data_IF_649573100889
#
_entry.id   IF_649573100889
#
_cell.length_a   1.000
_cell.length_b   1.000
_cell.length_c   1.000
_cell.angle_alpha   90.00
_cell.angle_beta   90.00
_cell.angle_gamma   90.00
#
_symmetry.space_group_name_H-M   'P 1'
#
loop_
_entity.id
_entity.type
_entity.pdbx_description
1 polymer ?
#
# COMPACT_ATOMS: atom_id res chain seq x y z
N UNK A 1 17.16 -12.41 1.31
CA UNK A 1 17.61 -11.58 1.91
C UNK A 1 16.46 -10.58 1.92
N UNK A 2 16.29 -9.70 0.69
CA UNK A 2 15.29 -9.10 -0.13
C UNK A 2 14.41 -9.45 -0.04
N UNK A 3 13.98 -10.89 -0.52
CA UNK A 3 12.40 -11.04 -0.88
C UNK A 3 11.95 -11.66 0.59
N UNK A 4 12.39 -11.29 1.85
CA UNK A 4 11.85 -11.59 3.20
C UNK A 4 11.31 -10.36 3.32
N UNK A 5 12.38 -9.56 3.47
CA UNK A 5 11.58 -7.81 3.62
C UNK A 5 10.40 -7.91 2.51
N UNK A 6 10.45 -7.62 1.57
CA UNK A 6 9.38 -7.48 0.52
C UNK A 6 8.46 -8.23 1.30
N UNK A 7 8.65 -9.40 1.62
CA UNK A 7 7.20 -10.23 2.09
C UNK A 7 6.68 -9.44 3.05
N UNK A 8 7.45 -9.06 4.03
CA UNK A 8 7.18 -8.85 5.72
C UNK A 8 6.59 -7.85 5.38
N UNK A 9 7.09 -6.53 4.33
CA UNK A 9 6.03 -5.38 4.30
C UNK A 9 5.04 -5.32 3.46
N UNK A 10 4.70 -6.66 2.46
CA UNK A 10 3.26 -7.01 1.93
C UNK A 10 2.58 -7.43 3.37
N UNK A 11 2.65 -8.13 4.23
CA UNK A 11 1.82 -8.85 5.19
C UNK A 11 1.71 -7.63 6.04
N UNK A 12 2.43 -6.36 5.56
CA UNK A 12 1.86 -5.48 6.82
C UNK A 12 0.88 -4.94 6.51
N UNK A 13 1.01 -4.12 5.25
CA UNK A 13 -0.09 -3.45 4.54
C UNK A 13 -0.92 -4.21 4.12
N UNK A 14 -1.42 -5.68 3.94
CA UNK A 14 -2.59 -6.70 3.75
C UNK A 14 -3.35 -6.95 5.13
N UNK A 15 -2.13 -6.84 6.50
CA UNK A 15 -2.88 -6.77 8.06
C UNK A 15 -3.84 -5.65 8.13
N UNK A 16 -3.15 -4.09 7.69
CA UNK A 16 -4.16 -2.84 7.75
C UNK A 16 -5.08 -3.12 6.86
N UNK A 17 -5.30 -3.45 5.55
CA UNK A 17 -6.15 -3.34 5.20
C UNK A 17 -7.69 -4.65 5.27
N UNK A 18 -6.51 -5.76 5.94
CA UNK A 18 -8.00 -6.66 6.55
C UNK A 18 -8.33 -6.27 7.57
N UNK A 19 -7.79 -5.24 9.01
CA UNK A 19 -8.13 -4.41 9.65
C UNK A 19 -9.41 -3.44 9.36
N UNK A 20 -9.11 -2.94 8.30
CA UNK A 20 -10.37 -1.87 7.75
C UNK A 20 -11.51 -2.81 7.16
N UNK A 21 -11.39 -3.72 6.54
CA UNK A 21 -12.16 -4.67 6.05
C UNK A 21 -13.65 -5.17 7.78
N UNK A 22 -12.27 -5.27 8.72
CA UNK A 22 -13.61 -5.58 10.20
C UNK A 22 -13.19 -4.70 10.63
N UNK A 23 -13.72 -3.29 10.54
CA UNK A 23 -14.17 -2.24 11.10
C UNK A 23 -15.37 -1.54 9.74
N UNK A 24 -15.48 -2.23 8.60
CA UNK A 24 -16.42 -2.14 7.74
C UNK A 24 -16.02 -0.50 7.07
N UNK A 25 -14.61 -0.21 6.83
CA UNK A 25 -14.33 0.75 6.53
C UNK A 25 -14.27 0.65 4.94
N UNK A 26 -13.87 -0.47 4.80
CA UNK A 26 -13.45 -0.38 3.25
C UNK A 26 -14.55 -2.24 2.63
N UNK A 27 -14.99 -2.39 1.33
CA UNK A 27 -15.61 -3.56 0.80
C UNK A 27 -14.89 -4.46 0.55
N UNK A 28 -14.56 -5.67 1.33
CA UNK A 28 -13.87 -7.09 1.31
C UNK A 28 -13.55 -7.54 -0.34
N UNK A 29 -14.43 -6.89 -1.17
CA UNK A 29 -13.64 -7.21 -2.67
C UNK A 29 -13.20 -5.92 -2.79
N UNK A 30 -12.19 -5.48 -1.38
CA UNK A 30 -11.49 -4.36 -2.15
C UNK A 30 -9.63 -4.78 -2.09
N UNK A 31 -9.70 -5.65 -1.64
CA UNK A 31 -8.51 -6.38 -1.20
C UNK A 31 -8.02 -6.73 -2.65
N UNK A 32 -6.98 -6.15 -3.71
CA UNK A 32 -5.98 -6.72 -4.43
C UNK A 32 -5.26 -6.43 -4.20
N UNK A 33 -4.52 -7.46 -5.14
CA UNK A 33 -2.75 -7.85 -4.50
C UNK A 33 -1.50 -6.84 -4.97
N UNK A 34 -2.44 -6.35 -5.58
CA UNK A 34 -1.56 -5.59 -7.06
C UNK A 34 -1.48 -3.93 -6.14
N UNK A 35 -2.48 -3.89 -5.57
CA UNK A 35 -3.15 -2.96 -4.64
C UNK A 35 -1.66 -2.83 -3.02
N UNK A 36 -1.33 -4.11 -2.69
CA UNK A 36 -0.89 -3.95 -1.70
C UNK A 36 0.80 -4.56 -2.10
N UNK A 37 0.95 -4.15 -3.11
CA UNK A 37 2.58 -4.25 -3.95
C UNK A 37 2.55 -2.97 -4.21
N UNK A 38 1.74 -1.83 -4.61
CA UNK A 38 1.75 -0.90 -5.04
C UNK A 38 2.80 0.11 -4.27
N UNK A 39 2.25 0.56 -2.85
CA UNK A 39 3.06 0.84 -1.56
C UNK A 39 4.67 0.73 -1.50
N UNK A 40 4.65 -0.72 -1.02
CA UNK A 40 6.31 -1.30 -0.58
C UNK A 40 6.69 -0.90 -1.95
N UNK A 41 6.29 -1.43 -3.72
CA UNK A 41 6.97 -1.45 -4.63
C UNK A 41 7.49 -0.03 -5.05
N UNK A 42 6.72 0.77 -4.92
CA UNK A 42 6.67 2.36 -5.39
C UNK A 42 7.96 2.77 -4.61
N UNK A 43 8.06 2.62 -3.27
CA UNK A 43 9.34 2.90 -1.89
C UNK A 43 10.19 2.41 -2.36
N UNK A 44 10.60 1.04 -2.31
CA UNK A 44 11.64 0.32 -3.04
C UNK A 44 12.41 0.79 -4.31
N UNK A 45 11.75 1.16 -5.07
CA UNK A 45 11.69 1.50 -6.32
C UNK A 45 12.62 3.31 -6.09
N UNK A 46 11.87 3.79 -5.06
CA UNK A 46 12.26 5.50 -5.07
C UNK A 46 14.00 5.34 -4.15
N UNK A 47 13.84 4.27 -3.17
CA UNK A 47 15.21 3.82 -2.56
C UNK A 47 16.19 3.83 -3.38
N UNK A 48 15.97 2.52 -4.24
CA UNK A 48 17.35 1.56 -4.46
C UNK A 48 16.82 1.90 -5.65
N UNK A 49 16.39 2.16 -6.73
CA UNK A 49 16.57 2.38 -8.34
C UNK A 49 16.83 3.91 -8.55
N UNK A 50 15.95 4.88 -8.15
CA UNK A 50 15.83 6.11 -8.16
C UNK A 50 17.14 6.86 -7.34
N UNK A 51 17.51 6.11 -6.81
CA UNK A 51 18.39 7.08 -5.27
C UNK A 51 17.70 8.17 -4.94
N UNK A 52 16.28 8.53 -4.75
CA UNK A 52 15.63 9.27 -4.39
C UNK A 52 14.91 9.06 -3.34
N UNK A 53 15.47 8.96 -1.75
CA UNK A 53 14.83 8.63 -0.98
C UNK A 53 12.66 9.57 -0.68
N UNK A 54 12.01 8.63 -0.17
CA UNK A 54 10.81 9.00 0.02
C UNK A 54 10.33 10.55 1.14
N UNK A 55 10.19 11.34 0.57
CA UNK A 55 9.65 12.17 1.96
C UNK A 55 8.49 11.95 2.68
N UNK A 56 7.97 12.31 3.71
CA UNK A 56 6.49 12.27 4.43
C UNK A 56 5.56 13.20 3.35
N UNK A 57 5.71 13.46 2.59
CA UNK A 57 4.80 14.56 1.91
C UNK A 57 4.98 13.55 0.24
N UNK A 58 5.73 13.22 -0.15
CA UNK A 58 5.69 11.53 -0.81
C UNK A 58 4.86 10.82 -0.58
N UNK A 59 4.92 10.16 0.42
CA UNK A 59 4.15 9.60 1.05
C UNK A 59 2.51 9.45 1.18
N UNK A 60 2.22 10.50 1.82
CA UNK A 60 1.18 11.48 1.40
C UNK A 60 0.69 10.91 0.42
N UNK A 61 1.42 12.27 -0.40
CA UNK A 61 0.87 12.17 -2.09
C UNK A 61 0.59 10.92 -2.49
N UNK A 62 1.37 9.40 -2.31
CA UNK A 62 0.93 8.20 -2.87
C UNK A 62 -0.37 7.55 -2.32
N UNK A 63 -0.33 7.68 -1.04
CA UNK A 63 -1.57 7.08 0.18
C UNK A 63 -2.73 7.67 -0.44
N UNK A 64 -2.93 9.10 -0.60
CA UNK A 64 -4.05 10.01 -0.71
C UNK A 64 -4.32 10.45 -1.51
N UNK A 65 -3.79 9.97 -3.13
CA UNK A 65 -4.25 10.45 -4.47
C UNK A 65 -3.69 8.61 -5.28
N UNK A 66 -3.45 8.03 -4.73
CA UNK A 66 -3.44 7.07 -4.93
C UNK A 66 -3.94 5.54 -4.57
N UNK A 67 -3.90 5.58 -3.55
CA UNK A 67 -3.88 4.38 -2.93
C UNK A 67 -5.72 4.23 -2.06
N UNK A 68 -5.88 5.29 -1.30
CA UNK A 68 -7.15 5.43 -1.18
C UNK A 68 -8.22 5.59 -1.91
N UNK A 69 -8.03 6.19 -2.73
CA UNK A 69 -9.38 6.61 -3.48
C UNK A 69 -10.16 5.56 -4.33
N UNK A 70 -9.03 4.09 -4.65
CA UNK A 70 -8.84 2.91 -4.62
C UNK A 70 -10.06 1.69 -3.74
N UNK A 71 -9.34 2.16 -2.33
CA UNK A 71 -10.26 1.56 -1.71
C UNK A 71 -11.37 1.91 -1.01
N UNK A 72 -11.87 3.14 -1.48
CA UNK A 72 -13.19 4.03 -1.06
C UNK A 72 -14.13 3.71 -1.87
N UNK A 73 -13.94 3.91 -2.86
CA UNK A 73 -15.01 3.64 -4.08
C UNK A 73 -15.24 2.50 -4.54
N UNK A 74 -15.20 1.46 -3.52
CA UNK A 74 -14.79 -0.31 -4.25
C UNK A 74 -16.02 -0.08 -2.40
N UNK A 75 -16.53 0.57 -2.06
CA UNK A 75 -17.80 0.40 -1.12
C UNK A 75 -19.48 1.06 -1.48
N UNK A 76 -19.29 1.04 -2.98
CA UNK A 76 -20.86 1.80 -3.78
C UNK A 76 -21.55 0.37 -3.76
#
# INVERSE_FOLDING_TARGET
MQDRFLHEQRTLVRQVLQQAISRGEIGASTINEELCDLLPGYLIFRCIFSNRPPTHLTIETLVDNAILPKLISATE
#
